data_IF_344486494899
#
_entry.id   IF_344486494899
#
_cell.length_a   1.000
_cell.length_b   1.000
_cell.length_c   1.000
_cell.angle_alpha   90.00
_cell.angle_beta   90.00
_cell.angle_gamma   90.00
#
_symmetry.space_group_name_H-M   'P 1'
#
loop_
_entity.id
_entity.type
_entity.pdbx_description
1 polymer ?
#
# COMPACT_ATOMS: atom_id res chain seq x y z
N UNK A 1 3.89 10.15 -0.99
CA UNK A 1 3.61 9.10 -2.10
C UNK A 1 5.06 7.95 -1.73
N UNK A 2 4.69 6.60 -1.90
CA UNK A 2 6.06 5.37 -1.70
C UNK A 2 6.19 5.10 -2.96
N UNK A 3 7.30 5.16 -3.08
CA UNK A 3 8.37 3.90 -3.95
C UNK A 3 8.62 2.54 -3.53
N UNK A 4 8.40 1.34 -4.18
CA UNK A 4 8.70 0.02 -4.19
C UNK A 4 9.44 -0.58 -4.94
N UNK A 5 10.57 -0.61 -5.03
CA UNK A 5 11.80 -0.72 -6.04
C UNK A 5 12.25 -1.84 -6.00
N UNK A 6 11.74 -2.89 -4.88
CA UNK A 6 12.52 -4.38 -4.75
C UNK A 6 12.14 -4.86 -3.22
N UNK A 7 13.25 -5.63 -2.90
CA UNK A 7 13.20 -6.29 -1.37
C UNK A 7 13.83 -5.46 -0.43
N UNK A 8 13.68 -4.63 0.36
CA UNK A 8 14.10 -3.60 1.37
C UNK A 8 14.61 -2.32 0.83
N UNK A 9 13.83 -2.15 -0.98
CA UNK A 9 14.17 -0.91 -1.23
C UNK A 9 12.61 -0.12 -1.76
N UNK A 10 12.07 0.27 -0.09
CA UNK A 10 11.02 0.85 -0.26
C UNK A 10 10.91 2.56 0.43
N UNK A 11 10.73 2.85 0.04
CA UNK A 11 10.98 4.69 -0.09
C UNK A 11 9.54 5.74 0.32
N UNK A 12 9.41 6.52 1.45
CA UNK A 12 8.45 7.48 1.50
C UNK A 12 8.66 8.53 0.91
N UNK A 13 8.12 9.14 -0.05
CA UNK A 13 8.37 10.66 -0.73
C UNK A 13 7.43 11.71 -0.36
N UNK A 14 7.54 12.73 0.93
CA UNK A 14 6.31 13.84 1.43
C UNK A 14 6.25 14.87 0.47
N UNK A 15 5.65 16.36 0.72
CA UNK A 15 5.46 16.98 0.25
C UNK A 15 6.45 18.45 -0.17
N UNK A 16 7.48 17.90 1.31
CA UNK A 16 8.91 18.62 0.49
C UNK A 16 10.21 18.03 0.18
N UNK A 17 9.48 16.34 -0.86
CA UNK A 17 10.13 15.73 -0.92
C UNK A 17 11.83 15.35 -0.51
N UNK A 18 11.28 14.78 0.76
CA UNK A 18 12.60 14.57 1.57
C UNK A 18 12.09 12.60 1.61
N UNK A 19 12.98 12.03 1.26
CA UNK A 19 12.97 10.60 1.15
C UNK A 19 13.09 9.50 2.55
N UNK A 20 12.52 8.85 3.02
CA UNK A 20 12.49 8.05 4.04
C UNK A 20 12.71 6.66 3.19
N UNK A 21 13.61 6.07 3.73
CA UNK A 21 13.32 4.33 3.88
C UNK A 21 13.13 3.98 4.39
N UNK A 22 12.25 2.98 4.05
CA UNK A 22 11.26 2.47 5.01
C UNK A 22 11.87 0.47 4.83
N UNK A 23 12.21 0.05 6.15
CA UNK A 23 12.69 -1.63 6.25
C UNK A 23 11.48 -2.26 6.89
N UNK A 24 11.67 -3.94 6.75
CA UNK A 24 10.67 -4.54 6.91
C UNK A 24 9.10 -4.63 6.50
N UNK A 25 9.04 -4.19 5.08
CA UNK A 25 7.94 -3.94 4.76
C UNK A 25 8.15 -4.77 3.18
N UNK A 26 7.02 -5.59 3.19
CA UNK A 26 7.14 -6.55 1.97
C UNK A 26 5.69 -6.67 1.08
N UNK A 27 6.03 -6.33 0.03
CA UNK A 27 5.19 -6.82 -1.07
C UNK A 27 5.50 -7.89 -2.35
N UNK A 28 4.55 -8.83 -2.02
CA UNK A 28 5.01 -9.96 -2.59
C UNK A 28 4.12 -9.78 -4.02
N UNK A 29 4.89 -10.29 -5.18
CA UNK A 29 4.29 -10.40 -6.79
C UNK A 29 2.89 -11.29 -6.48
N UNK A 30 1.60 -11.12 -6.56
CA UNK A 30 0.35 -11.87 -7.06
C UNK A 30 0.66 -13.33 -7.76
N UNK A 31 1.51 -13.76 -8.86
CA UNK A 31 1.71 -14.36 -9.81
C UNK A 31 2.45 -15.38 -8.95
N UNK A 32 3.96 -15.04 -8.28
CA UNK A 32 4.78 -15.48 -8.04
C UNK A 32 5.11 -14.85 -6.41
N UNK A 33 4.20 -15.63 -5.34
CA UNK A 33 4.25 -15.16 -3.93
C UNK A 33 5.69 -14.66 -3.02
N UNK A 34 6.69 -15.46 -3.79
CA UNK A 34 8.00 -15.21 -3.31
C UNK A 34 9.20 -14.47 -3.75
N UNK A 35 8.64 -13.77 -5.04
CA UNK A 35 9.29 -12.24 -5.08
C UNK A 35 8.98 -11.20 -4.74
N UNK A 36 9.38 -10.33 -4.58
CA UNK A 36 8.81 -8.96 -4.30
C UNK A 36 8.85 -8.25 -5.51
N UNK A 37 7.58 -7.08 -5.24
CA UNK A 37 7.80 -6.22 -6.53
C UNK A 37 8.63 -5.18 -6.78
N UNK A 38 8.69 -4.42 -8.04
CA UNK A 38 9.60 -3.15 -8.07
C UNK A 38 9.35 -2.08 -8.45
N UNK A 39 9.85 -1.09 -9.42
CA UNK A 39 9.44 -0.41 -10.47
C UNK A 39 7.77 0.02 -10.40
N UNK A 40 7.21 -0.19 -8.82
CA UNK A 40 6.00 0.38 -8.43
C UNK A 40 5.78 1.79 -7.66
N UNK A 41 5.17 2.79 -8.30
CA UNK A 41 5.27 4.25 -7.53
C UNK A 41 3.22 4.06 -6.97
N UNK A 42 2.71 4.54 -5.73
CA UNK A 42 1.63 4.48 -5.47
C UNK A 42 1.72 6.03 -4.37
N UNK A 43 0.55 6.43 -4.22
CA UNK A 43 0.25 7.69 -3.54
C UNK A 43 -0.77 7.49 -2.46
N UNK A 44 -0.67 8.06 -1.69
CA UNK A 44 -1.25 7.40 -0.30
C UNK A 44 -0.86 8.55 0.98
N UNK A 45 -1.53 8.28 2.03
CA UNK A 45 -1.22 9.10 2.99
C UNK A 45 -0.99 8.25 4.38
N UNK A 46 0.25 8.57 5.04
CA UNK A 46 0.09 8.28 6.48
C UNK A 46 -0.88 8.56 7.53
N UNK A 47 -1.33 8.11 8.58
CA UNK A 47 -2.40 8.46 9.48
C UNK A 47 -1.89 7.35 10.72
N UNK A 48 -2.10 8.17 11.81
CA UNK A 48 -2.28 7.18 13.05
C UNK A 48 -4.02 7.14 13.27
N UNK A 49 -3.82 5.62 14.01
CA UNK A 49 -5.33 4.91 13.96
C UNK A 49 -5.38 4.22 15.40
N UNK A 50 -6.27 4.95 16.01
CA UNK A 50 -6.17 4.49 17.68
C UNK A 50 -7.23 3.48 17.29
N UNK A 51 -6.53 2.60 17.91
CA UNK A 51 -7.14 0.66 18.13
C UNK A 51 -7.96 1.03 19.51
N UNK A 52 -9.32 0.91 19.34
CA UNK A 52 -10.56 1.01 20.41
C UNK A 52 -10.44 0.38 21.63
N UNK A 53 -9.78 -0.82 20.93
CA UNK A 53 -10.08 -2.28 21.82
C UNK A 53 -8.82 -2.25 22.44
N UNK A 54 -7.77 -1.81 22.10
CA UNK A 54 -6.35 -1.93 23.24
C UNK A 54 -5.94 -0.48 23.49
N UNK A 55 -6.71 0.53 23.32
CA UNK A 55 -6.04 1.77 23.05
C UNK A 55 -4.50 1.97 22.92
N UNK A 56 -4.62 1.57 21.72
CA UNK A 56 -2.93 1.69 20.79
C UNK A 56 -3.07 2.74 19.73
N UNK A 57 -1.51 3.26 19.47
CA UNK A 57 -2.14 4.05 18.10
C UNK A 57 -1.33 3.46 17.01
N UNK A 58 -2.19 3.06 16.15
CA UNK A 58 -1.07 2.40 15.36
C UNK A 58 -1.64 2.76 13.92
N UNK A 59 0.07 3.36 13.73
CA UNK A 59 0.48 3.81 12.09
C UNK A 59 0.19 2.99 10.86
N UNK A 60 -0.55 3.58 10.01
CA UNK A 60 -0.67 3.35 8.71
C UNK A 60 -0.34 4.12 7.57
N UNK A 61 -0.68 3.47 6.89
CA UNK A 61 -0.26 3.88 5.34
C UNK A 61 -1.45 3.43 4.15
N UNK A 62 -2.37 4.60 3.95
CA UNK A 62 -3.64 4.20 3.10
C UNK A 62 -3.54 4.48 1.88
N UNK A 63 -3.19 3.43 1.40
CA UNK A 63 -3.22 3.75 -1.03
C UNK A 63 -4.29 4.25 -1.02
N UNK A 64 -4.45 5.50 -2.00
CA UNK A 64 -5.33 5.75 -2.55
C UNK A 64 -5.13 5.99 -3.94
N UNK A 65 -4.10 5.91 -4.78
CA UNK A 65 -3.78 5.85 -5.95
C UNK A 65 -2.68 5.00 -6.35
N UNK A 66 -2.34 4.51 -7.41
CA UNK A 66 -0.81 3.85 -8.41
C UNK A 66 -0.86 4.61 -9.41
N UNK A 67 0.26 5.45 -9.62
CA UNK A 67 1.21 6.14 -10.41
C UNK A 67 1.49 4.85 -11.64
N UNK A 68 2.59 3.96 -10.76
CA UNK A 68 3.46 2.99 -11.73
C UNK A 68 3.30 1.97 -11.19
N UNK A 69 3.09 0.20 -12.23
CA UNK A 69 3.10 -0.47 -11.91
C UNK A 69 4.09 -1.70 -12.37
N UNK A 70 5.00 -1.96 -11.82
CA UNK A 70 6.36 -3.04 -12.47
C UNK A 70 6.79 -2.28 -13.43
N UNK A 71 7.15 -1.43 -13.44
CA UNK A 71 7.65 -0.79 -15.00
C UNK A 71 6.47 0.04 -15.77
N UNK A 72 5.07 -0.56 -15.74
CA UNK A 72 4.18 -0.10 -16.51
C UNK A 72 3.49 1.39 -16.30
N UNK A 73 3.16 2.16 -16.72
CA UNK A 73 2.52 3.60 -16.28
C UNK A 73 1.41 3.53 -16.77
N UNK A 74 0.42 3.44 -15.09
CA UNK A 74 -1.05 3.66 -14.70
C UNK A 74 -1.52 4.05 -14.81
N UNK A 75 -1.24 5.96 -14.26
CA UNK A 75 -1.62 7.31 -14.49
C UNK A 75 -2.65 7.55 -15.34
N UNK A 76 -2.40 7.12 -16.92
CA UNK A 76 -3.02 7.61 -18.08
C UNK A 76 -4.52 6.60 -17.84
N UNK A 77 -4.50 5.70 -17.17
CA UNK A 77 -6.03 4.65 -16.89
C UNK A 77 -6.52 4.97 -15.69
N UNK A 78 -8.09 4.40 -16.69
CA UNK A 78 -9.57 4.96 -15.16
C UNK A 78 -9.25 4.50 -13.74
N UNK A 79 -9.75 5.30 -13.11
CA UNK A 79 -9.30 5.12 -11.79
C UNK A 79 -9.89 4.15 -11.14
N UNK A 80 -11.27 3.50 -11.58
CA UNK A 80 -11.53 2.42 -11.17
C UNK A 80 -10.40 0.78 -11.59
N UNK A 81 -9.84 1.15 -12.57
CA UNK A 81 -8.89 0.31 -12.76
C UNK A 81 -7.57 -0.03 -12.08
N UNK A 82 -7.61 1.74 -11.34
CA UNK A 82 -6.19 1.70 -11.09
C UNK A 82 -6.17 1.14 -9.39
N UNK A 83 -8.09 1.12 -9.07
CA UNK A 83 -8.32 1.01 -7.59
C UNK A 83 -8.38 0.06 -7.82
N UNK A 84 -8.73 -1.32 -8.79
CA UNK A 84 -8.90 -2.78 -8.88
C UNK A 84 -7.26 -3.18 -8.53
N UNK A 85 -6.61 -2.29 -9.66
CA UNK A 85 -4.85 -2.98 -9.16
C UNK A 85 -4.23 -2.40 -8.13
N UNK A 86 -4.41 -1.67 -7.62
CA UNK A 86 -4.06 -1.57 -5.82
C UNK A 86 -4.28 -2.95 -4.99
N UNK A 87 -5.90 -2.98 -5.14
CA UNK A 87 -6.39 -4.48 -4.48
C UNK A 87 -5.99 -5.29 -4.48
N UNK A 88 -5.85 -5.96 -6.01
CA UNK A 88 -5.12 -7.15 -6.68
C UNK A 88 -3.98 -7.45 -6.32
N UNK A 89 -3.35 -6.10 -6.64
CA UNK A 89 -1.31 -6.32 -6.86
C UNK A 89 -1.01 -5.97 -6.06
N UNK A 90 -1.38 -5.43 -4.60
CA UNK A 90 -0.76 -5.02 -3.51
C UNK A 90 -1.23 -5.54 -2.35
N UNK A 91 -3.07 -4.83 -1.71
CA UNK A 91 -3.53 -5.33 -1.36
C UNK A 91 -3.52 -7.47 -0.82
N UNK A 92 -4.10 -7.56 -1.77
CA UNK A 92 -4.42 -8.29 -1.89
C UNK A 92 -3.13 -9.90 -1.44
N UNK A 93 -1.87 -9.84 -2.20
CA UNK A 93 -1.19 -10.49 -2.16
C UNK A 93 -0.46 -10.26 -0.86
N UNK A 94 -0.28 -9.02 -0.23
CA UNK A 94 0.35 -8.70 1.58
C UNK A 94 -0.84 -10.24 2.44
N UNK A 95 -1.97 -9.56 2.12
CA UNK A 95 -3.58 -10.61 2.89
C UNK A 95 -2.66 -11.89 2.79
N UNK A 96 -2.81 -12.44 1.59
CA UNK A 96 -2.45 -13.78 1.92
C UNK A 96 -1.21 -14.32 2.42
N UNK A 97 -0.08 -13.28 1.85
CA UNK A 97 1.24 -13.68 2.78
C UNK A 97 0.71 -13.61 3.75
N UNK A 98 0.04 -13.04 5.03
CA UNK A 98 0.17 -12.52 6.18
C UNK A 98 -0.77 -14.12 6.63
N UNK A 99 -1.75 -14.39 5.60
CA UNK A 99 -2.70 -15.95 6.00
C UNK A 99 -1.68 -16.92 6.11
N UNK A 100 -0.71 -16.97 4.97
CA UNK A 100 0.21 -18.46 5.27
C UNK A 100 1.75 -18.11 6.32
N UNK A 101 0.96 -17.02 7.11
CA UNK A 101 2.47 -16.19 7.95
C UNK A 101 3.99 -16.40 7.60
N UNK A 102 3.95 -16.19 5.95
CA UNK A 102 5.25 -15.31 4.69
C UNK A 102 5.80 -13.68 5.35
N UNK A 103 4.30 -13.19 5.98
CA UNK A 103 4.10 -12.01 6.56
C UNK A 103 4.03 -11.78 8.11
N UNK A 104 4.44 -11.57 8.79
CA UNK A 104 4.61 -11.29 10.48
C UNK A 104 4.12 -9.90 10.39
N UNK A 105 2.97 -9.59 10.56
CA UNK A 105 2.22 -7.89 10.70
C UNK A 105 2.74 -6.96 11.89
N UNK A 106 3.24 -7.83 13.00
CA UNK A 106 3.66 -7.51 14.39
C UNK A 106 5.34 -6.92 13.84
N UNK A 107 5.82 -7.30 12.93
CA UNK A 107 7.65 -7.40 12.86
C UNK A 107 7.26 -5.89 11.68
N UNK A 108 6.50 -5.49 10.99
CA UNK A 108 6.27 -3.96 10.16
C UNK A 108 6.15 -3.03 10.85
N UNK A 109 6.54 -2.49 10.05
CA UNK A 109 6.83 -1.14 11.00
C UNK A 109 5.53 -0.16 10.55
N UNK A 110 4.46 -0.08 10.07
CA UNK A 110 3.16 0.15 9.78
C UNK A 110 2.24 -0.39 9.23
N UNK A 111 0.79 -0.23 9.11
CA UNK A 111 -0.14 -1.13 8.20
C UNK A 111 -0.33 -0.35 7.03
N UNK A 112 -0.81 -1.81 5.78
CA UNK A 112 -0.86 -0.98 5.06
C UNK A 112 -2.10 -1.38 4.17
N UNK A 113 -2.88 -0.58 4.04
CA UNK A 113 -4.53 -0.37 3.43
C UNK A 113 -4.92 0.18 2.42
N UNK A 114 -5.38 -0.46 1.72
CA UNK A 114 -6.28 0.67 0.71
C UNK A 114 -7.49 1.36 1.52
N UNK A 115 -7.13 2.64 1.22
CA UNK A 115 -8.24 3.53 0.71
C UNK A 115 -9.68 3.18 0.41
N UNK A 116 -10.88 2.77 1.10
CA UNK A 116 -11.94 3.13 0.83
C UNK A 116 -12.68 4.21 -0.09
N UNK A 117 -13.04 3.75 -1.13
CA UNK A 117 -13.76 5.07 -1.84
C UNK A 117 -15.58 3.98 -2.17
N UNK A 118 -16.36 5.50 -2.20
CA UNK A 118 -17.74 5.25 -2.45
C UNK A 118 -18.32 6.60 -3.49
N UNK A 119 -19.29 5.93 -3.92
CA UNK A 119 -20.00 7.08 -4.53
C UNK A 119 -20.44 8.01 -4.33
N UNK A 120 -20.08 9.77 -5.19
CA UNK A 120 -20.61 10.63 -4.52
C UNK A 120 -22.42 10.42 -4.10
N UNK A 121 -22.87 10.06 -4.65
CA UNK A 121 -24.04 9.53 -3.99
C UNK A 121 -24.34 9.09 -2.75
N UNK A 122 -24.05 8.77 -1.77
CA UNK A 122 -23.83 8.29 -1.10
C UNK A 122 -23.82 9.21 0.15
N UNK A 123 -23.12 10.59 -0.06
CA UNK A 123 -22.72 11.37 0.69
C UNK A 123 -24.64 12.00 1.29
N UNK A 124 -25.13 12.03 2.67
CA UNK A 124 -26.37 12.86 2.60
C UNK A 124 -26.51 14.02 2.24
N UNK A 125 -27.70 14.55 1.37
CA UNK A 125 -27.68 16.33 1.84
C UNK A 125 -28.09 16.80 2.78
#
# INVERSE_FOLDING_TARGET
MMLIDGENEVYFIDRDNCVFRVSGLTFPKRKDPLQHIQGTLVDGEMIIDRDKENNRDVPRYLIYDIIRFQGEDVWGVDFCRRLTCIQRELYEPRKHAMQDGRINRDLEPFGVRQKQFWDASLTCK
#
